data_IF_552145893226
#
_entry.id   IF_552145893226
#
_cell.length_a   1.000
_cell.length_b   1.000
_cell.length_c   1.000
_cell.angle_alpha   90.00
_cell.angle_beta   90.00
_cell.angle_gamma   90.00
#
_symmetry.space_group_name_H-M   'P 1'
#
loop_
_entity.id
_entity.type
_entity.pdbx_description
1 polymer ?
#
# COMPACT_ATOMS: atom_id res chain seq x y z
N UNK A 1 -55.65 -8.96 59.05
CA UNK A 1 -55.41 -9.95 57.61
C UNK A 1 -55.76 -9.40 56.45
N UNK A 2 -54.73 -9.29 55.86
CA UNK A 2 -55.10 -9.15 53.93
C UNK A 2 -55.62 -7.98 53.15
N UNK A 3 -55.28 -7.08 52.80
CA UNK A 3 -54.81 -6.86 51.21
C UNK A 3 -55.98 -6.70 50.08
N UNK A 4 -56.15 -6.19 49.56
CA UNK A 4 -56.16 -5.68 47.79
C UNK A 4 -57.81 -5.21 47.37
N UNK A 5 -57.60 -4.30 46.99
CA UNK A 5 -56.79 -4.10 45.59
C UNK A 5 -57.72 -3.14 44.76
N UNK A 6 -56.95 -2.46 43.90
CA UNK A 6 -56.90 -1.82 42.31
C UNK A 6 -58.02 -1.76 41.57
N UNK A 7 -59.01 -0.78 41.22
CA UNK A 7 -58.11 0.79 40.33
C UNK A 7 -57.81 0.21 38.70
N UNK A 8 -59.48 0.47 38.06
CA UNK A 8 -58.75 1.68 37.12
C UNK A 8 -57.87 1.83 36.07
N UNK A 9 -57.86 1.91 34.78
CA UNK A 9 -59.39 2.65 34.22
C UNK A 9 -58.56 3.17 32.90
N UNK A 10 -58.89 2.94 31.39
CA UNK A 10 -58.98 3.84 30.52
C UNK A 10 -57.16 3.61 29.43
N UNK A 11 -57.97 3.19 28.10
CA UNK A 11 -56.86 3.11 27.23
C UNK A 11 -56.24 4.58 26.37
N UNK A 12 -55.35 4.64 26.34
CA UNK A 12 -54.47 5.75 25.37
C UNK A 12 -53.35 5.30 24.39
N UNK A 13 -53.33 5.87 23.17
CA UNK A 13 -52.62 5.47 21.75
C UNK A 13 -51.26 5.58 22.30
N UNK A 14 -50.23 4.25 21.33
CA UNK A 14 -49.30 4.36 21.44
C UNK A 14 -48.67 5.17 20.50
N UNK A 15 -47.91 6.31 21.03
CA UNK A 15 -46.82 7.16 20.47
C UNK A 15 -45.41 6.74 20.52
N UNK A 16 -45.51 6.04 19.14
CA UNK A 16 -43.74 5.59 19.75
C UNK A 16 -42.62 7.06 19.41
N UNK A 17 -41.52 6.81 20.37
CA UNK A 17 -40.65 8.00 20.46
C UNK A 17 -40.42 7.61 19.27
N UNK A 18 -39.93 9.14 17.92
CA UNK A 18 -39.26 9.19 16.88
C UNK A 18 -38.05 9.22 17.78
N UNK A 19 -37.10 8.67 17.89
CA UNK A 19 -35.49 8.88 17.76
C UNK A 19 -35.11 9.87 16.86
N UNK A 20 -34.56 10.93 17.04
CA UNK A 20 -33.69 11.70 15.93
C UNK A 20 -32.30 11.00 15.76
N UNK A 21 -31.88 10.48 14.60
CA UNK A 21 -30.93 9.68 13.78
C UNK A 21 -29.87 10.86 13.65
N UNK A 22 -29.03 11.01 14.85
CA UNK A 22 -28.14 12.37 14.18
C UNK A 22 -27.23 11.94 13.45
N UNK A 23 -27.86 11.71 12.49
CA UNK A 23 -26.60 12.14 10.75
C UNK A 23 -25.24 12.73 11.37
N UNK A 24 -24.39 12.03 11.92
CA UNK A 24 -23.29 13.29 12.61
C UNK A 24 -22.89 12.89 10.67
N UNK A 25 -23.04 13.77 9.63
CA UNK A 25 -22.24 13.75 8.41
C UNK A 25 -20.81 14.57 8.43
N UNK A 26 -19.81 13.62 8.74
CA UNK A 26 -18.55 13.76 9.04
C UNK A 26 -18.07 14.27 7.34
N UNK A 27 -17.83 15.48 6.78
CA UNK A 27 -17.86 16.16 5.72
C UNK A 27 -16.72 15.51 5.65
N UNK A 28 -16.43 14.33 4.43
CA UNK A 28 -15.22 13.97 3.87
C UNK A 28 -14.44 14.81 4.12
N UNK A 29 -12.79 14.29 4.96
CA UNK A 29 -11.58 14.80 4.41
C UNK A 29 -11.55 15.04 3.03
N UNK A 30 -11.76 15.91 2.26
CA UNK A 30 -11.31 16.30 0.84
C UNK A 30 -9.36 15.96 1.38
N UNK A 31 -8.97 15.38 0.97
CA UNK A 31 -7.58 15.35 0.81
C UNK A 31 -7.36 16.26 -0.18
N UNK A 32 -7.20 17.34 0.60
CA UNK A 32 -6.69 18.05 -1.07
C UNK A 32 -4.59 17.45 -1.03
N UNK A 33 -4.40 18.51 -2.02
CA UNK A 33 -3.05 17.98 -2.28
C UNK A 33 -2.26 17.61 -1.47
N UNK A 34 -2.05 16.27 -1.29
CA UNK A 34 -1.16 16.06 0.15
C UNK A 34 0.30 16.56 -0.50
N UNK A 35 0.28 17.86 0.55
CA UNK A 35 1.68 18.79 0.96
C UNK A 35 2.95 17.58 0.71
N UNK A 36 3.53 17.81 0.13
CA UNK A 36 4.75 16.50 -0.22
C UNK A 36 6.02 17.11 0.18
N UNK A 37 5.70 17.38 1.78
CA UNK A 37 6.40 17.16 3.41
C UNK A 37 7.47 16.02 3.07
N UNK A 38 8.70 16.65 3.67
CA UNK A 38 9.82 15.57 3.80
C UNK A 38 10.01 14.14 4.55
N UNK A 39 9.98 13.09 4.42
CA UNK A 39 9.47 12.27 5.50
C UNK A 39 10.44 12.42 6.77
N UNK A 40 9.89 12.42 7.75
CA UNK A 40 11.23 13.49 9.16
C UNK A 40 10.53 12.04 9.55
N UNK A 41 11.62 11.13 10.82
CA UNK A 41 11.22 10.77 12.01
C UNK A 41 10.27 11.54 13.11
N UNK A 42 9.74 11.25 13.53
CA UNK A 42 9.03 12.26 14.52
C UNK A 42 8.21 10.80 15.53
N UNK A 43 7.66 11.30 17.02
CA UNK A 43 7.39 10.37 17.74
C UNK A 43 5.90 9.73 17.35
N UNK A 44 4.90 10.48 16.40
CA UNK A 44 4.01 9.82 15.74
C UNK A 44 4.32 8.50 14.09
N UNK A 45 5.78 9.19 13.77
CA UNK A 45 5.90 8.96 11.88
C UNK A 45 7.34 7.89 12.16
N UNK A 46 7.44 6.98 11.64
CA UNK A 46 8.73 6.36 11.72
C UNK A 46 8.68 6.17 10.24
N UNK A 47 10.13 6.23 10.02
CA UNK A 47 10.13 6.21 8.48
C UNK A 47 11.12 5.14 8.37
N UNK A 48 11.43 3.93 7.46
CA UNK A 48 11.88 3.05 6.85
C UNK A 48 12.64 3.07 5.63
N UNK A 49 13.91 3.11 5.37
CA UNK A 49 14.81 2.95 4.05
C UNK A 49 14.52 1.71 3.49
N UNK A 50 14.40 1.59 1.97
CA UNK A 50 14.40 0.37 1.34
C UNK A 50 15.10 0.84 0.13
N UNK A 51 15.91 1.31 0.65
CA UNK A 51 17.88 0.72 -0.35
C UNK A 51 17.91 -0.22 -0.07
N UNK A 52 19.84 -0.16 -0.78
CA UNK A 52 19.90 -1.51 -0.78
C UNK A 52 20.17 -2.51 -1.85
N UNK A 53 20.31 -3.65 -2.22
CA UNK A 53 20.34 -4.68 -3.13
C UNK A 53 18.73 -5.20 -3.42
N UNK A 54 18.11 -4.82 -4.87
CA UNK A 54 16.73 -5.06 -5.31
C UNK A 54 17.00 -5.97 -6.55
N UNK A 55 16.09 -7.00 -6.59
CA UNK A 55 15.91 -7.87 -7.57
C UNK A 55 15.43 -7.21 -9.18
N UNK A 56 16.35 -7.17 -9.74
CA UNK A 56 16.64 -6.32 -11.05
C UNK A 56 16.40 -7.07 -12.76
N UNK A 57 15.48 -6.65 -13.39
CA UNK A 57 15.34 -7.63 -14.69
C UNK A 57 15.12 -6.47 -15.80
N UNK A 58 15.84 -6.71 -16.79
CA UNK A 58 15.29 -5.61 -17.81
C UNK A 58 14.75 -6.59 -18.94
N UNK A 59 13.44 -5.94 -19.37
CA UNK A 59 12.75 -7.13 -20.46
C UNK A 59 13.17 -7.10 -22.06
N UNK A 60 14.42 -8.17 -22.46
CA UNK A 60 15.26 -8.01 -23.71
C UNK A 60 14.68 -8.49 -24.38
N UNK A 61 13.08 -8.71 -24.88
CA UNK A 61 12.46 -9.46 -25.73
C UNK A 61 12.07 -8.65 -26.61
N UNK A 62 12.19 -9.06 -27.75
CA UNK A 62 11.79 -8.05 -28.98
C UNK A 62 10.96 -7.15 -28.93
N UNK A 63 9.33 -7.65 -28.27
CA UNK A 63 8.29 -6.27 -28.26
C UNK A 63 8.53 -5.77 -26.63
N UNK A 64 9.34 -5.74 -26.16
CA UNK A 64 9.56 -5.08 -24.48
C UNK A 64 8.19 -5.35 -23.57
N UNK A 65 7.43 -6.29 -24.20
CA UNK A 65 5.98 -6.25 -23.64
C UNK A 65 6.20 -7.70 -22.64
N UNK A 66 6.82 -8.55 -22.64
CA UNK A 66 6.76 -9.93 -22.08
C UNK A 66 6.64 -9.94 -20.77
N UNK A 67 7.13 -8.72 -19.96
CA UNK A 67 6.94 -8.85 -18.68
C UNK A 67 5.02 -8.25 -18.30
N UNK A 68 4.84 -7.71 -18.71
CA UNK A 68 3.16 -7.61 -18.95
C UNK A 68 2.55 -8.51 -19.39
N UNK A 69 2.49 -9.29 -20.66
CA UNK A 69 2.08 -10.28 -20.79
C UNK A 69 1.99 -11.53 -19.66
N UNK A 70 3.35 -11.86 -19.63
CA UNK A 70 3.50 -12.71 -18.80
C UNK A 70 3.68 -12.56 -17.26
N UNK A 71 3.05 -11.18 -17.46
CA UNK A 71 2.57 -11.02 -15.79
C UNK A 71 3.27 -11.36 -14.45
N UNK A 72 4.73 -10.59 -14.85
CA UNK A 72 5.90 -11.07 -13.80
C UNK A 72 5.46 -10.60 -12.30
N UNK A 73 4.84 -9.43 -12.20
CA UNK A 73 4.58 -8.77 -10.78
C UNK A 73 3.53 -9.67 -10.20
N UNK A 74 3.26 -10.82 -10.96
CA UNK A 74 1.99 -11.85 -9.62
C UNK A 74 3.03 -12.28 -8.89
N UNK A 75 4.31 -12.45 -9.24
CA UNK A 75 5.11 -13.94 -8.62
C UNK A 75 6.52 -13.36 -7.82
N UNK A 76 7.02 -13.86 -7.47
CA UNK A 76 8.85 -13.80 -7.51
C UNK A 76 9.06 -13.45 -8.64
N UNK A 77 10.19 -12.33 -8.71
CA UNK A 77 10.68 -11.99 -10.36
C UNK A 77 11.81 -13.28 -10.32
N UNK A 78 12.76 -13.59 -9.34
CA UNK A 78 13.21 -14.79 -9.36
C UNK A 78 12.91 -16.21 -10.29
N UNK A 79 11.32 -15.93 -10.49
CA UNK A 79 10.53 -17.52 -11.01
C UNK A 79 10.36 -17.47 -12.42
N UNK A 80 10.33 -15.87 -12.81
CA UNK A 80 10.23 -15.51 -14.31
C UNK A 80 11.17 -15.92 -14.93
N UNK A 81 12.48 -15.88 -14.54
CA UNK A 81 13.78 -15.96 -15.15
C UNK A 81 14.76 -15.38 -14.54
N UNK A 82 15.90 -15.24 -15.20
CA UNK A 82 17.30 -14.76 -14.53
C UNK A 82 17.16 -13.26 -14.06
N UNK A 83 17.86 -13.23 -13.10
CA UNK A 83 17.12 -11.60 -12.54
C UNK A 83 19.07 -11.38 -11.54
N UNK A 84 19.20 -9.85 -11.62
CA UNK A 84 20.52 -9.65 -11.27
C UNK A 84 20.20 -8.72 -9.98
N UNK A 85 21.34 -8.94 -9.22
CA UNK A 85 20.70 -7.64 -7.77
C UNK A 85 20.92 -6.34 -8.09
N UNK A 86 20.61 -5.73 -8.39
CA UNK A 86 20.69 -4.01 -8.26
C UNK A 86 21.14 -3.26 -7.28
N UNK A 87 21.85 -2.01 -7.02
CA UNK A 87 21.82 -1.17 -5.90
C UNK A 87 21.53 0.06 -5.58
N UNK A 88 20.02 0.44 -4.92
CA UNK A 88 19.28 1.04 -5.03
C UNK A 88 19.68 2.36 -3.82
N UNK A 89 19.84 3.65 -4.26
CA UNK A 89 19.55 4.47 -5.17
C UNK A 89 20.58 4.37 -6.27
N UNK A 90 20.57 4.15 -7.32
CA UNK A 90 21.34 3.58 -8.24
C UNK A 90 20.76 3.91 -9.90
N UNK A 91 21.23 4.32 -10.87
CA UNK A 91 21.37 4.45 -11.91
C UNK A 91 21.84 2.57 -13.04
N UNK A 92 21.05 2.10 -13.63
CA UNK A 92 21.35 0.52 -13.70
C UNK A 92 21.98 0.83 -14.82
N UNK A 93 22.11 1.94 -15.63
CA UNK A 93 23.20 2.14 -16.79
C UNK A 93 24.41 1.68 -16.31
N UNK A 94 24.63 2.46 -15.41
CA UNK A 94 26.03 2.55 -14.94
C UNK A 94 26.99 1.42 -13.99
N UNK A 95 26.17 0.88 -13.50
CA UNK A 95 26.55 -0.71 -12.71
C UNK A 95 26.77 -1.91 -13.36
N UNK A 96 25.80 -1.90 -14.52
CA UNK A 96 26.58 -3.65 -15.34
C UNK A 96 27.02 -2.95 -16.02
N UNK A 97 27.99 -4.15 -16.40
CA UNK A 97 29.50 -4.08 -17.53
C UNK A 97 28.44 -4.65 -18.86
N UNK A 98 27.54 -4.88 -18.82
CA UNK A 98 26.46 -5.73 -20.13
C UNK A 98 26.00 -4.56 -20.96
N UNK A 99 26.71 -4.09 -22.23
CA UNK A 99 26.52 -3.47 -23.37
C UNK A 99 25.34 -3.10 -23.58
N UNK A 100 24.14 -4.66 -23.48
CA UNK A 100 22.97 -4.40 -23.60
C UNK A 100 21.87 -3.93 -23.05
N UNK A 101 22.30 -3.35 -21.81
CA UNK A 101 21.85 -2.96 -20.69
C UNK A 101 22.02 -1.10 -20.55
N UNK A 102 23.58 -1.05 -21.04
CA UNK A 102 23.64 0.62 -20.87
C UNK A 102 22.88 1.30 -21.68
N UNK A 103 22.55 1.13 -22.79
CA UNK A 103 21.99 1.25 -24.08
C UNK A 103 20.79 0.95 -23.61
N UNK A 104 19.79 0.16 -22.78
CA UNK A 104 18.70 0.06 -22.79
C UNK A 104 17.72 1.10 -23.07
N UNK A 105 16.21 0.62 -23.87
CA UNK A 105 15.17 1.42 -23.82
C UNK A 105 14.64 0.04 -23.58
N UNK A 106 13.12 0.26 -22.93
CA UNK A 106 11.97 -0.65 -22.65
C UNK A 106 11.70 -0.73 -21.28
N UNK A 107 11.04 -1.71 -20.98
CA UNK A 107 10.64 -1.87 -19.30
C UNK A 107 12.14 -2.58 -18.59
N UNK A 108 12.16 -1.93 -17.20
CA UNK A 108 12.58 -2.53 -15.97
C UNK A 108 11.99 -2.78 -15.11
N UNK A 109 12.04 -4.35 -14.79
CA UNK A 109 11.53 -4.65 -13.48
C UNK A 109 12.59 -4.48 -12.46
N UNK A 110 11.68 -3.89 -11.27
CA UNK A 110 12.36 -3.89 -9.52
C UNK A 110 11.79 -4.50 -8.78
N UNK A 111 12.06 -5.36 -7.90
CA UNK A 111 11.64 -6.11 -6.69
C UNK A 111 12.86 -6.01 -5.70
N UNK A 112 11.93 -5.67 -4.59
CA UNK A 112 12.48 -6.23 -3.08
C UNK A 112 11.36 -6.82 -2.20
N UNK A 113 11.62 -7.84 -1.62
CA UNK A 113 11.06 -7.49 -0.20
C UNK A 113 11.09 -7.34 1.09
N UNK A 114 10.44 -6.90 1.53
CA UNK A 114 10.48 -6.12 2.81
C UNK A 114 9.58 -6.95 4.09
N UNK A 115 10.58 -7.08 5.10
CA UNK A 115 9.56 -7.26 5.99
C UNK A 115 9.26 -6.19 7.48
N UNK A 116 8.16 -5.87 7.16
CA UNK A 116 7.52 -4.88 8.09
C UNK A 116 7.35 -5.40 9.28
N UNK A 117 7.56 -4.29 10.25
CA UNK A 117 7.42 -4.39 11.97
C UNK A 117 5.21 -4.97 12.43
N UNK A 118 5.13 -5.74 12.77
CA UNK A 118 3.60 -6.00 13.30
C UNK A 118 2.87 -4.90 13.56
N UNK A 119 3.34 -3.84 14.41
CA UNK A 119 3.27 -2.82 14.60
C UNK A 119 2.34 -1.90 13.78
N UNK A 120 3.16 -1.98 12.47
CA UNK A 120 2.55 -1.02 11.43
C UNK A 120 1.37 -1.69 10.72
N UNK A 121 0.97 -3.36 10.82
CA UNK A 121 -0.06 -3.95 10.41
C UNK A 121 -1.10 -4.04 11.08
N UNK A 122 -0.82 -4.02 12.78
CA UNK A 122 -1.65 -4.58 13.50
C UNK A 122 -2.00 -3.34 15.04
N UNK A 123 -1.23 -2.42 14.65
CA UNK A 123 -1.36 -1.11 15.98
C UNK A 123 -2.74 -0.42 16.00
N UNK A 124 -3.16 -0.22 17.13
CA UNK A 124 -4.40 0.53 17.26
C UNK A 124 -4.04 1.70 18.10
N UNK A 125 -5.05 3.17 17.33
CA UNK A 125 -5.05 2.86 15.97
C UNK A 125 -4.10 2.42 14.69
N UNK A 126 -4.61 1.88 13.64
CA UNK A 126 -3.67 1.44 13.06
C UNK A 126 -2.99 2.65 12.11
N UNK A 127 -1.42 2.12 12.27
CA UNK A 127 -0.78 3.66 11.24
C UNK A 127 -1.10 3.35 10.01
N UNK A 128 -0.79 4.88 9.21
CA UNK A 128 -0.94 4.83 7.90
C UNK A 128 0.45 4.70 7.51
N UNK A 129 0.41 3.41 6.33
CA UNK A 129 1.31 2.92 5.97
C UNK A 129 1.61 3.91 4.43
N UNK A 130 2.71 4.70 3.85
CA UNK A 130 3.08 5.21 2.85
C UNK A 130 4.33 4.81 2.02
N UNK A 131 3.93 4.47 1.02
CA UNK A 131 5.47 4.23 0.24
C UNK A 131 5.70 5.58 -0.45
N UNK A 132 7.08 5.97 -0.71
CA UNK A 132 7.50 7.42 -1.42
C UNK A 132 8.57 6.68 -1.92
N UNK A 133 8.74 7.49 -3.36
CA UNK A 133 9.71 7.00 -3.94
C UNK A 133 10.38 8.42 -4.31
N UNK A 134 11.97 8.85 -4.25
CA UNK A 134 12.43 9.60 -4.38
C UNK A 134 12.14 10.25 -5.95
N UNK A 135 12.90 9.30 -6.81
CA UNK A 135 12.47 9.83 -8.17
C UNK A 135 12.45 8.40 -8.66
N UNK A 136 11.88 8.03 -10.48
CA UNK A 136 11.67 6.81 -11.11
C UNK A 136 11.73 7.44 -12.03
N UNK A 137 12.38 6.86 -13.29
CA UNK A 137 12.53 7.60 -14.16
C UNK A 137 11.59 7.22 -15.81
N UNK A 138 10.67 8.09 -16.32
CA UNK A 138 10.19 8.31 -17.20
C UNK A 138 8.66 7.73 -16.81
N UNK A 139 8.02 6.52 -17.21
CA UNK A 139 6.92 6.19 -16.62
C UNK A 139 7.11 4.82 -15.66
N UNK A 140 6.52 5.16 -14.30
CA UNK A 140 7.21 4.35 -13.21
C UNK A 140 5.18 3.39 -12.93
N UNK A 141 5.27 2.21 -13.14
CA UNK A 141 4.16 1.52 -12.22
C UNK A 141 4.64 0.72 -10.86
N UNK A 142 3.97 0.87 -9.90
CA UNK A 142 4.09 0.32 -8.87
C UNK A 142 3.09 -0.41 -8.34
N UNK A 143 3.70 -1.83 -8.37
CA UNK A 143 2.22 -3.06 -7.76
C UNK A 143 2.69 -3.43 -6.88
N UNK A 144 1.36 -3.51 -5.45
CA UNK A 144 1.95 -4.72 -4.84
C UNK A 144 2.05 -6.31 -4.95
N UNK A 145 3.25 -7.07 -4.76
CA UNK A 145 2.98 -8.11 -4.42
C UNK A 145 2.49 -8.66 -3.17
N UNK A 146 0.98 -9.29 -3.37
CA UNK A 146 0.64 -10.44 -2.30
C UNK A 146 1.79 -11.36 -1.65
N UNK A 147 2.94 -11.85 -1.08
CA UNK A 147 3.65 -13.22 -1.00
C UNK A 147 3.23 -12.76 -0.05
N UNK A 148 2.09 -14.04 0.19
CA UNK A 148 2.36 -15.17 1.75
C UNK A 148 3.36 -15.75 1.76
N UNK A 149 4.42 -15.69 2.20
CA UNK A 149 5.61 -16.69 2.87
C UNK A 149 5.03 -16.90 4.45
N UNK A 150 4.98 -18.30 4.50
CA UNK A 150 4.91 -18.77 5.75
C UNK A 150 5.13 -18.69 7.05
#
# INVERSE_FOLDING_TARGET
MAQAGAGGGAAGPCMLPMLPVLLLFLPGLAAGPAGMLQPRDTPSRERRELGGLWSFRADLSPGRDAGFAQRWYRRPLRQSGPVIDMPVPASFNDITQDPSLENYIGWVWYEKEVLLPLRWLRGQPAPRVVLRFGSAHYYSIVVRASGHRP
#
